data_IF_394222852138
#
_entry.id   IF_394222852138
#
_cell.length_a   1.000
_cell.length_b   1.000
_cell.length_c   1.000
_cell.angle_alpha   90.00
_cell.angle_beta   90.00
_cell.angle_gamma   90.00
#
_symmetry.space_group_name_H-M   'P 1'
#
loop_
_entity.id
_entity.type
_entity.pdbx_description
1 polymer ?
#
# COMPACT_ATOMS: atom_id res chain seq x y z
N UNK A 1 -37.54 43.71 -6.46
CA UNK A 1 -37.84 42.50 -5.00
C UNK A 1 -37.90 41.23 -5.96
N UNK A 2 -37.06 40.79 -6.36
CA UNK A 2 -36.90 39.73 -6.98
C UNK A 2 -35.00 39.18 -7.04
N UNK A 3 -34.37 38.98 -5.96
CA UNK A 3 -32.80 39.10 -5.97
C UNK A 3 -32.36 38.42 -4.63
N UNK A 4 -33.45 37.57 -3.67
CA UNK A 4 -32.68 36.84 -2.40
C UNK A 4 -33.48 35.34 -2.22
N UNK A 5 -33.13 34.67 -3.84
CA UNK A 5 -33.98 32.98 -3.66
C UNK A 5 -33.53 32.32 -4.09
N UNK A 6 -31.59 32.58 -3.81
CA UNK A 6 -30.56 32.19 -4.83
C UNK A 6 -29.64 31.68 -4.55
N UNK A 7 -29.76 31.51 -2.93
CA UNK A 7 -28.91 31.47 -1.97
C UNK A 7 -29.00 30.28 -0.67
N UNK A 8 -29.83 29.75 -1.31
CA UNK A 8 -30.42 28.48 -0.18
C UNK A 8 -30.11 27.58 -0.39
N UNK A 9 -29.40 27.47 -1.61
CA UNK A 9 -29.44 25.53 -1.73
C UNK A 9 -27.83 25.21 -2.16
N UNK A 10 -27.26 25.86 -1.47
CA UNK A 10 -25.99 25.22 -1.39
C UNK A 10 -24.95 25.07 0.07
N UNK A 11 -26.00 24.61 0.88
CA UNK A 11 -25.48 24.00 2.39
C UNK A 11 -26.68 22.23 2.78
N UNK A 12 -26.57 21.25 2.22
CA UNK A 12 -26.89 20.55 2.29
C UNK A 12 -26.40 19.01 1.73
N UNK A 13 -24.66 18.84 1.44
CA UNK A 13 -24.64 18.21 1.13
C UNK A 13 -25.15 16.70 2.56
N UNK A 14 -25.94 15.64 1.87
CA UNK A 14 -26.34 14.89 2.85
C UNK A 14 -25.47 14.61 3.88
N UNK A 15 -25.52 14.71 5.04
CA UNK A 15 -24.80 14.27 6.71
C UNK A 15 -24.13 12.38 5.96
N UNK A 16 -23.38 12.49 5.75
CA UNK A 16 -22.79 10.21 5.81
C UNK A 16 -23.29 10.19 7.19
N UNK A 17 -24.43 9.99 7.57
CA UNK A 17 -25.16 9.57 8.62
C UNK A 17 -25.66 7.67 8.67
N UNK A 18 -25.19 7.22 7.30
CA UNK A 18 -24.78 5.99 7.36
C UNK A 18 -23.38 5.44 7.26
N UNK A 19 -22.77 4.47 8.20
CA UNK A 19 -21.34 4.24 8.17
C UNK A 19 -21.25 3.15 7.46
N UNK A 20 -20.71 3.90 6.38
CA UNK A 20 -20.23 2.55 5.01
C UNK A 20 -19.37 1.82 5.51
N UNK A 21 -19.66 0.87 6.49
CA UNK A 21 -18.49 0.14 6.82
C UNK A 21 -18.60 -0.90 5.26
N UNK A 22 -19.08 -0.90 4.78
CA UNK A 22 -19.05 -1.46 3.25
C UNK A 22 -17.93 -1.20 2.42
N UNK A 23 -17.77 0.17 2.48
CA UNK A 23 -16.30 0.20 2.11
C UNK A 23 -14.84 -0.76 2.49
N UNK A 24 -14.85 -1.19 3.62
CA UNK A 24 -14.34 -2.35 3.81
C UNK A 24 -13.99 -3.66 3.30
N UNK A 25 -15.72 -3.97 2.75
CA UNK A 25 -15.52 -5.43 1.93
C UNK A 25 -15.79 -4.90 0.62
N UNK A 26 -15.79 -3.90 0.38
CA UNK A 26 -15.41 -3.29 -0.81
C UNK A 26 -13.98 -2.84 -1.52
N UNK A 27 -13.12 -2.54 -0.37
CA UNK A 27 -11.28 -2.71 -0.59
C UNK A 27 -10.68 -4.08 -0.75
N UNK A 28 -11.69 -5.22 0.08
CA UNK A 28 -11.07 -6.42 -0.29
C UNK A 28 -11.94 -7.27 -0.97
N UNK A 29 -12.59 -6.42 -1.80
CA UNK A 29 -13.51 -7.26 -2.81
C UNK A 29 -12.56 -8.19 -3.82
N UNK A 30 -12.99 -9.49 -3.85
CA UNK A 30 -12.33 -10.29 -4.09
C UNK A 30 -10.68 -10.73 -3.96
N UNK A 31 -10.75 -10.92 -2.60
CA UNK A 31 -9.39 -10.89 -1.59
C UNK A 31 -8.68 -12.40 -1.81
N UNK A 32 -9.72 -13.40 -1.59
CA UNK A 32 -9.84 -14.82 -1.79
C UNK A 32 -9.34 -15.21 -3.24
N UNK A 33 -9.12 -14.43 -4.33
CA UNK A 33 -8.60 -14.95 -5.62
C UNK A 33 -9.53 -15.69 -6.06
N UNK A 34 -8.80 -16.64 -7.27
CA UNK A 34 -9.89 -17.42 -7.92
C UNK A 34 -10.26 -17.36 -9.03
N UNK A 35 -10.52 -15.90 -9.86
CA UNK A 35 -11.40 -15.34 -10.97
C UNK A 35 -10.24 -15.62 -11.97
N UNK A 36 -10.45 -16.35 -12.99
CA UNK A 36 -10.06 -16.69 -14.18
C UNK A 36 -10.24 -15.36 -15.17
N UNK A 37 -9.34 -14.96 -15.67
CA UNK A 37 -9.41 -13.91 -16.63
C UNK A 37 -8.81 -14.31 -18.52
N UNK A 38 -9.01 -13.08 -19.24
CA UNK A 38 -9.09 -13.09 -20.15
C UNK A 38 -8.57 -11.88 -20.87
N UNK A 39 -7.56 -11.44 -21.48
CA UNK A 39 -7.36 -10.26 -22.10
C UNK A 39 -6.96 -11.13 -24.15
N UNK A 40 -6.76 -9.77 -24.41
CA UNK A 40 -6.54 -10.14 -25.93
C UNK A 40 -5.24 -9.04 -25.91
N UNK A 41 -4.02 -9.41 -26.33
CA UNK A 41 -2.88 -8.86 -27.51
C UNK A 41 -3.51 -7.95 -28.26
N UNK A 42 -2.98 -6.33 -28.49
CA UNK A 42 -3.20 -5.67 -29.33
C UNK A 42 -3.16 -6.06 -31.27
N UNK A 43 -3.76 -6.44 -31.69
CA UNK A 43 -3.10 -7.16 -32.93
C UNK A 43 -2.32 -5.99 -34.34
N UNK A 44 -2.64 -5.05 -33.96
CA UNK A 44 -2.20 -4.09 -34.48
C UNK A 44 -0.88 -3.46 -34.27
N UNK A 45 -0.45 -4.20 -32.91
CA UNK A 45 1.30 -4.24 -32.47
C UNK A 45 2.10 -5.57 -31.80
N UNK A 46 3.19 -5.72 -32.45
CA UNK A 46 3.88 -7.03 -31.98
C UNK A 46 4.07 -7.32 -30.63
N UNK A 47 3.64 -8.20 -29.85
CA UNK A 47 3.82 -8.35 -28.44
C UNK A 47 5.31 -8.81 -28.35
N UNK A 48 6.21 -8.15 -27.92
CA UNK A 48 7.35 -8.63 -27.89
C UNK A 48 7.76 -9.19 -25.85
N UNK A 49 7.08 -8.62 -25.81
CA UNK A 49 7.29 -9.53 -23.77
C UNK A 49 5.97 -8.87 -22.88
N UNK A 50 6.28 -10.64 -21.91
CA UNK A 50 5.26 -9.72 -21.24
C UNK A 50 5.48 -10.30 -19.87
N UNK A 51 5.64 -9.25 -18.58
CA UNK A 51 6.09 -9.65 -17.46
C UNK A 51 4.38 -9.66 -16.31
N UNK A 52 4.46 -11.17 -15.31
CA UNK A 52 3.90 -11.05 -14.30
C UNK A 52 4.45 -10.64 -13.25
N UNK A 53 3.44 -9.84 -12.27
CA UNK A 53 4.10 -9.80 -11.27
C UNK A 53 2.70 -9.72 -10.16
N UNK A 54 3.26 -10.74 -9.51
CA UNK A 54 2.03 -12.07 -9.04
C UNK A 54 2.11 -12.00 -7.46
N UNK A 55 0.22 -11.31 -6.80
CA UNK A 55 0.83 -11.61 -5.38
C UNK A 55 0.58 -13.19 -4.93
N UNK A 56 1.61 -13.49 -3.70
CA UNK A 56 1.52 -14.75 -3.25
C UNK A 56 -0.14 -15.51 -2.92
N UNK A 57 -0.10 -16.99 -3.25
CA UNK A 57 -1.81 -17.52 -2.88
C UNK A 57 -2.16 -17.00 -1.31
N UNK A 58 -3.25 -17.88 -0.98
CA UNK A 58 -3.87 -18.23 -0.14
C UNK A 58 -2.84 -18.64 1.32
N UNK A 59 -2.86 -18.20 2.34
CA UNK A 59 -1.82 -18.88 3.42
C UNK A 59 -2.46 -18.25 5.02
N UNK A 60 -1.52 -19.21 5.87
CA UNK A 60 -1.71 -18.90 7.26
C UNK A 60 -1.79 -17.32 7.89
N UNK A 61 -2.06 -16.96 8.66
CA UNK A 61 -1.75 -15.40 9.56
C UNK A 61 0.30 -15.59 9.14
N UNK A 62 0.95 -14.75 8.86
CA UNK A 62 2.20 -13.96 8.41
C UNK A 62 3.22 -13.93 9.49
N UNK A 63 2.55 -13.49 10.50
CA UNK A 63 3.64 -13.57 12.09
C UNK A 63 2.27 -13.83 13.20
N UNK A 64 3.05 -14.05 14.22
CA UNK A 64 2.00 -13.96 15.52
C UNK A 64 0.65 -12.67 15.84
N UNK A 65 0.19 -13.70 15.91
CA UNK A 65 -1.08 -12.06 16.34
C UNK A 65 -2.59 -12.93 16.65
N UNK A 66 -2.35 -11.99 18.37
CA UNK A 66 -3.55 -12.13 19.11
C UNK A 66 -4.98 -11.65 18.67
N UNK A 67 -5.28 -12.81 17.42
CA UNK A 67 -6.64 -12.72 17.02
C UNK A 67 -7.70 -12.31 17.79
N UNK A 68 -7.75 -13.04 18.97
CA UNK A 68 -9.02 -12.79 19.82
C UNK A 68 -8.52 -13.72 20.82
N UNK A 69 -9.60 -13.66 21.84
CA UNK A 69 -9.52 -14.51 23.04
C UNK A 69 -10.97 -14.65 23.47
N UNK A 70 -11.18 -15.72 24.13
CA UNK A 70 -12.71 -16.64 24.73
C UNK A 70 -13.04 -15.76 25.94
N UNK A 71 -12.50 -15.30 26.88
CA UNK A 71 -12.46 -14.11 27.89
C UNK A 71 -10.94 -13.40 27.95
N UNK A 72 -10.94 -12.04 28.60
CA UNK A 72 -9.91 -11.12 28.90
C UNK A 72 -8.82 -12.21 29.45
N UNK A 73 -8.87 -13.10 30.65
CA UNK A 73 -7.87 -13.58 30.92
C UNK A 73 -7.18 -15.07 30.59
N UNK A 74 -8.05 -15.18 28.83
CA UNK A 74 -7.18 -16.48 28.18
C UNK A 74 -5.97 -16.24 27.54
N UNK A 75 -5.45 -17.30 27.31
CA UNK A 75 -4.82 -17.04 25.98
C UNK A 75 -5.06 -16.65 24.75
N UNK A 76 -4.82 -16.13 23.87
CA UNK A 76 -5.04 -15.34 22.25
C UNK A 76 -5.18 -17.23 22.18
N UNK A 77 -6.37 -16.97 20.87
CA UNK A 77 -6.95 -17.87 20.46
C UNK A 77 -6.22 -17.75 18.67
N UNK A 78 -5.68 -18.37 17.75
CA UNK A 78 -5.25 -17.97 16.23
C UNK A 78 -6.27 -19.09 15.66
N UNK A 79 -6.74 -18.45 14.24
CA UNK A 79 -7.72 -19.68 13.32
C UNK A 79 -6.59 -20.49 13.26
N UNK A 80 -7.40 -22.08 13.54
CA UNK A 80 -7.09 -23.45 12.89
C UNK A 80 -6.81 -23.71 11.42
N UNK A 81 -5.94 -23.72 11.37
CA UNK A 81 -5.32 -23.76 9.67
C UNK A 81 -5.29 -25.38 9.60
N UNK A 82 -5.76 -25.62 8.41
CA UNK A 82 -4.79 -26.97 7.88
C UNK A 82 -4.40 -26.76 6.78
N UNK A 83 -3.05 -27.28 6.60
CA UNK A 83 -2.18 -27.06 5.67
C UNK A 83 -1.73 -28.55 5.06
N UNK A 84 -2.59 -29.17 3.58
CA UNK A 84 -1.75 -30.25 3.06
C UNK A 84 -0.89 -29.87 1.64
N UNK A 85 -0.84 -28.57 1.41
CA UNK A 85 0.50 -28.50 0.38
C UNK A 85 1.81 -28.72 1.08
N UNK A 86 2.35 -29.60 0.45
CA UNK A 86 3.69 -30.13 0.63
C UNK A 86 4.74 -28.97 0.28
N UNK A 87 5.31 -28.00 1.01
CA UNK A 87 6.37 -27.28 0.41
C UNK A 87 7.92 -28.24 0.11
N UNK A 88 8.20 -28.18 -0.98
CA UNK A 88 9.52 -28.80 -1.12
C UNK A 88 10.70 -27.93 -1.76
N UNK A 89 11.96 -28.58 -1.06
CA UNK A 89 13.02 -28.08 -0.91
C UNK A 89 14.11 -28.61 -1.42
N UNK A 90 14.42 -27.87 -2.60
CA UNK A 90 15.80 -28.24 -3.69
C UNK A 90 16.87 -28.43 -3.21
N UNK A 91 18.04 -28.39 -2.81
CA UNK A 91 19.42 -28.32 -2.70
C UNK A 91 20.55 -28.71 -4.43
N UNK A 92 20.68 -28.00 -4.71
CA UNK A 92 21.54 -28.39 -6.06
C UNK A 92 20.75 -28.73 -7.35
N UNK A 93 21.73 -29.77 -7.96
CA UNK A 93 20.94 -30.39 -9.03
C UNK A 93 20.82 -32.08 -8.99
N UNK A 94 20.47 -31.94 -7.43
CA UNK A 94 19.53 -33.37 -7.61
C UNK A 94 18.01 -33.01 -7.14
N UNK A 95 17.41 -34.53 -7.62
CA UNK A 95 15.97 -34.76 -8.10
C UNK A 95 15.25 -35.20 -6.58
N UNK A 96 16.24 -35.15 -5.75
CA UNK A 96 15.74 -35.63 -4.48
C UNK A 96 15.48 -34.27 -3.85
N UNK A 97 13.78 -33.98 -3.25
CA UNK A 97 13.80 -32.76 -2.87
C UNK A 97 13.15 -33.35 -1.71
N UNK A 98 13.40 -32.42 -0.50
CA UNK A 98 13.14 -32.86 1.08
C UNK A 98 11.36 -31.90 1.35
N UNK A 99 10.77 -32.83 1.83
CA UNK A 99 9.50 -31.84 1.94
C UNK A 99 9.66 -31.03 3.47
N UNK A 100 9.32 -30.20 3.32
CA UNK A 100 9.11 -29.37 4.51
C UNK A 100 8.10 -29.92 5.20
N UNK A 101 7.60 -30.38 6.53
CA UNK A 101 6.25 -30.02 7.26
C UNK A 101 6.78 -29.23 8.59
N UNK A 102 5.20 -29.39 9.06
CA UNK A 102 5.14 -28.56 10.92
C UNK A 102 4.79 -29.43 11.73
N UNK A 103 5.21 -29.49 13.03
CA UNK A 103 5.04 -30.60 14.00
C UNK A 103 3.82 -30.21 14.49
N UNK A 104 3.65 -28.82 13.92
CA UNK A 104 2.23 -28.21 14.89
C UNK A 104 0.79 -28.60 14.58
N UNK A 105 -0.20 -28.93 14.92
CA UNK A 105 -1.68 -29.35 14.59
C UNK A 105 -2.18 -28.41 13.15
N UNK A 106 -2.63 -29.04 12.55
CA UNK A 106 -2.70 -28.54 11.35
C UNK A 106 -1.70 -28.72 10.31
N UNK A 107 -0.40 -28.90 10.55
CA UNK A 107 0.78 -28.79 9.79
C UNK A 107 0.99 -27.51 9.13
N UNK A 108 0.83 -26.96 9.82
CA UNK A 108 1.22 -24.99 9.37
C UNK A 108 1.79 -24.46 9.90
N UNK A 109 2.90 -23.75 9.49
CA UNK A 109 3.49 -22.23 9.58
C UNK A 109 2.83 -21.30 9.60
N UNK A 110 3.73 -20.22 10.09
CA UNK A 110 3.36 -18.76 9.97
C UNK A 110 3.61 -18.75 8.25
N UNK A 111 2.66 -18.27 7.69
CA UNK A 111 2.49 -17.65 6.29
C UNK A 111 2.59 -18.76 5.46
N UNK A 112 2.56 -19.83 5.34
CA UNK A 112 2.44 -21.34 5.11
C UNK A 112 1.21 -21.17 4.12
N UNK A 113 1.18 -21.63 2.96
CA UNK A 113 0.25 -22.13 1.87
C UNK A 113 -0.71 -22.39 2.48
N UNK A 114 -2.46 -22.12 1.71
CA UNK A 114 -3.04 -23.26 1.84
C UNK A 114 -3.13 -23.99 0.78
N UNK A 115 -4.39 -25.10 0.64
CA UNK A 115 -4.61 -25.74 -0.28
C UNK A 115 -5.20 -24.87 -1.31
N UNK A 116 -6.22 -23.57 -1.45
CA UNK A 116 -6.99 -22.70 -1.74
C UNK A 116 -5.76 -21.98 -2.96
N UNK A 117 -4.80 -21.96 -2.67
CA UNK A 117 -3.44 -21.18 -3.38
C UNK A 117 -3.04 -22.27 -4.62
N UNK A 118 -3.58 -23.81 -4.56
CA UNK A 118 -3.39 -24.53 -5.73
C UNK A 118 -4.15 -24.35 -6.86
N UNK A 119 -5.34 -24.12 -6.39
CA UNK A 119 -6.28 -23.27 -7.70
C UNK A 119 -6.23 -22.36 -7.99
N UNK A 120 -5.97 -20.79 -7.48
CA UNK A 120 -5.65 -19.51 -7.56
C UNK A 120 -4.59 -19.97 -8.24
N UNK A 121 -3.34 -20.52 -8.60
CA UNK A 121 -2.15 -20.61 -9.59
C UNK A 121 -2.71 -21.19 -10.92
N UNK A 122 -3.64 -22.64 -10.42
CA UNK A 122 -4.30 -22.93 -11.17
C UNK A 122 -5.22 -22.00 -12.72
N UNK A 123 -5.64 -21.25 -12.11
CA UNK A 123 -6.52 -20.34 -12.70
C UNK A 123 -5.53 -19.19 -13.48
N UNK A 124 -4.69 -18.66 -12.83
CA UNK A 124 -3.73 -18.09 -13.15
C UNK A 124 -3.03 -18.34 -14.27
N UNK A 125 -2.51 -19.77 -14.42
CA UNK A 125 -2.04 -20.57 -15.29
C UNK A 125 -2.81 -20.67 -16.69
N UNK A 126 -4.33 -20.75 -16.31
CA UNK A 126 -5.35 -20.71 -17.60
C UNK A 126 -5.68 -19.59 -17.86
N UNK A 127 -5.41 -18.52 -17.42
CA UNK A 127 -5.80 -17.46 -17.58
C UNK A 127 -4.76 -16.80 -18.74
N UNK A 128 -3.54 -16.86 -18.46
CA UNK A 128 -2.36 -16.57 -18.71
C UNK A 128 -2.07 -17.42 -20.67
N UNK A 129 -2.56 -18.61 -20.19
CA UNK A 129 -2.33 -19.31 -21.50
C UNK A 129 -3.71 -18.93 -22.48
N UNK A 130 -4.56 -19.03 -22.10
CA UNK A 130 -5.57 -18.35 -22.63
C UNK A 130 -5.83 -16.80 -23.42
N UNK A 131 -5.06 -16.28 -23.05
CA UNK A 131 -4.27 -14.76 -22.86
C UNK A 131 -3.05 -14.58 -24.40
N UNK A 132 -2.62 -15.72 -24.18
CA UNK A 132 -1.23 -15.44 -24.66
C UNK A 132 -0.54 -16.72 -25.90
N UNK A 133 -1.32 -18.02 -25.64
CA UNK A 133 -1.42 -19.28 -25.64
C UNK A 133 -1.62 -19.63 -27.16
N UNK A 134 -2.14 -18.70 -28.19
CA UNK A 134 -2.03 -18.19 -29.65
C UNK A 134 -0.94 -17.90 -30.26
N UNK A 135 -0.05 -17.20 -28.98
CA UNK A 135 1.17 -16.60 -29.53
C UNK A 135 2.62 -17.25 -30.21
N UNK A 136 2.87 -17.34 -31.45
CA UNK A 136 3.66 -18.54 -31.64
C UNK A 136 5.25 -18.14 -30.86
N UNK A 137 5.41 -17.34 -29.85
CA UNK A 137 6.72 -17.44 -29.12
C UNK A 137 6.42 -18.27 -27.83
N UNK A 138 5.02 -17.93 -27.27
CA UNK A 138 4.27 -18.65 -26.13
C UNK A 138 4.32 -20.19 -25.79
N UNK A 139 4.06 -20.78 -27.10
CA UNK A 139 4.38 -21.99 -26.81
C UNK A 139 6.22 -22.22 -27.21
N UNK A 140 6.67 -21.61 -27.65
CA UNK A 140 8.33 -22.35 -27.31
C UNK A 140 8.90 -21.69 -25.84
N UNK A 141 8.08 -20.78 -24.93
CA UNK A 141 8.62 -20.65 -23.60
C UNK A 141 9.37 -22.10 -22.63
N UNK A 142 10.69 -21.79 -22.32
CA UNK A 142 11.26 -22.51 -21.65
C UNK A 142 12.07 -21.85 -20.27
N UNK A 143 11.47 -22.65 -19.22
CA UNK A 143 11.79 -21.79 -18.19
C UNK A 143 13.65 -22.19 -17.90
N UNK A 144 14.09 -21.64 -16.96
CA UNK A 144 15.77 -21.51 -17.07
C UNK A 144 16.17 -22.74 -16.05
N UNK A 145 17.14 -23.45 -17.15
CA UNK A 145 17.43 -24.75 -16.59
C UNK A 145 18.84 -24.96 -15.60
N UNK A 146 18.82 -23.88 -14.55
CA UNK A 146 20.01 -23.67 -14.09
C UNK A 146 20.34 -22.21 -13.97
N UNK A 147 21.72 -21.82 -13.08
CA UNK A 147 22.19 -20.30 -12.18
C UNK A 147 22.70 -19.87 -14.00
N UNK A 148 22.79 -19.83 -15.17
CA UNK A 148 23.03 -19.00 -15.96
C UNK A 148 22.14 -19.32 -17.42
N UNK A 149 20.90 -19.34 -17.37
CA UNK A 149 19.87 -20.31 -18.42
C UNK A 149 19.57 -18.31 -19.14
N UNK A 150 20.13 -17.59 -19.95
CA UNK A 150 19.41 -16.46 -20.30
C UNK A 150 18.29 -17.31 -21.07
N UNK A 151 17.81 -17.94 -20.56
CA UNK A 151 16.36 -18.57 -21.70
C UNK A 151 15.09 -17.33 -21.82
N UNK A 152 13.94 -17.57 -22.27
CA UNK A 152 12.58 -17.20 -22.97
C UNK A 152 12.03 -17.25 -21.65
N UNK A 153 12.27 -17.54 -20.55
CA UNK A 153 11.45 -17.13 -19.48
C UNK A 153 12.45 -17.30 -18.21
N UNK A 154 12.07 -16.00 -17.71
CA UNK A 154 12.82 -15.47 -16.38
C UNK A 154 11.90 -16.21 -15.19
N UNK A 155 12.27 -15.59 -13.92
CA UNK A 155 12.09 -17.18 -12.79
C UNK A 155 12.04 -15.98 -11.66
N UNK A 156 11.33 -15.11 -10.61
CA UNK A 156 12.02 -14.14 -9.98
C UNK A 156 11.07 -14.40 -8.48
N UNK A 157 11.43 -14.55 -7.30
CA UNK A 157 10.84 -14.57 -6.17
C UNK A 157 11.11 -13.51 -5.27
N UNK A 158 10.10 -13.28 -4.46
CA UNK A 158 10.60 -12.72 -2.89
C UNK A 158 11.41 -14.13 -1.92
N UNK A 159 12.69 -13.83 -1.16
CA UNK A 159 12.88 -15.34 -0.53
C UNK A 159 11.90 -15.52 1.17
N UNK A 160 10.93 -15.80 0.46
CA UNK A 160 9.79 -16.69 1.32
C UNK A 160 9.24 -17.68 1.19
N UNK A 161 9.06 -18.61 1.85
CA UNK A 161 8.09 -20.01 1.40
C UNK A 161 7.18 -19.83 0.70
N UNK A 162 5.94 -18.74 1.10
CA UNK A 162 4.67 -18.70 0.73
C UNK A 162 4.62 -18.29 -1.37
N UNK A 163 6.06 -16.90 -1.44
CA UNK A 163 6.75 -16.89 -2.63
C UNK A 163 7.05 -17.65 -3.22
N UNK A 164 8.14 -18.47 -2.98
CA UNK A 164 9.00 -19.62 -3.85
C UNK A 164 7.62 -20.52 -4.16
N UNK A 165 6.70 -21.39 -3.06
CA UNK A 165 5.64 -22.59 -3.22
C UNK A 165 4.57 -21.42 -4.27
N UNK A 166 4.20 -20.07 -4.25
CA UNK A 166 3.18 -19.87 -5.10
C UNK A 166 4.29 -19.81 -6.29
N UNK A 167 5.18 -19.93 -6.77
CA UNK A 167 5.85 -19.66 -7.93
C UNK A 167 5.92 -20.77 -8.39
N UNK A 168 6.14 -21.80 -7.81
CA UNK A 168 6.55 -23.26 -8.22
C UNK A 168 5.15 -23.71 -8.57
N UNK A 169 4.29 -23.67 -7.97
CA UNK A 169 2.63 -23.84 -8.33
C UNK A 169 2.55 -23.35 -9.53
N UNK A 170 2.43 -22.08 -9.69
CA UNK A 170 2.55 -21.29 -11.41
C UNK A 170 3.14 -21.87 -12.43
N UNK A 171 4.14 -22.13 -11.66
CA UNK A 171 5.46 -22.48 -12.63
C UNK A 171 4.73 -24.17 -13.42
N UNK A 172 4.49 -24.70 -12.55
CA UNK A 172 4.09 -26.50 -12.33
C UNK A 172 2.52 -26.41 -13.37
N UNK A 173 2.22 -25.19 -13.23
CA UNK A 173 0.75 -25.15 -14.16
C UNK A 173 1.40 -24.63 -15.49
N UNK A 174 2.00 -23.77 -15.94
CA UNK A 174 2.52 -23.21 -17.43
C UNK A 174 3.38 -24.12 -17.86
N UNK A 175 4.31 -25.00 -16.84
CA UNK A 175 5.33 -26.31 -17.53
C UNK A 175 5.24 -27.33 -17.13
N UNK A 176 4.30 -27.68 -17.29
CA UNK A 176 4.23 -28.96 -16.63
C UNK A 176 5.03 -30.24 -16.65
N UNK A 177 5.67 -30.40 -18.56
CA UNK A 177 6.75 -31.33 -18.63
C UNK A 177 8.25 -30.84 -18.17
N UNK A 178 8.44 -29.90 -17.33
CA UNK A 178 9.71 -29.69 -17.17
C UNK A 178 9.76 -29.36 -15.36
N UNK A 179 10.63 -30.63 -14.94
CA UNK A 179 10.32 -30.76 -13.44
C UNK A 179 11.75 -30.12 -12.42
N UNK A 180 12.15 -29.43 -13.53
CA UNK A 180 13.27 -28.46 -12.57
C UNK A 180 13.88 -27.03 -13.61
N UNK A 181 13.55 -25.95 -12.44
CA UNK A 181 13.86 -24.79 -13.06
C UNK A 181 14.29 -23.76 -11.69
N UNK A 182 15.12 -23.13 -12.50
CA UNK A 182 16.10 -22.13 -11.58
C UNK A 182 15.31 -21.11 -11.49
N UNK A 183 14.88 -20.36 -9.80
CA UNK A 183 14.43 -19.19 -9.69
C UNK A 183 15.69 -18.46 -9.12
N UNK A 184 15.31 -17.12 -9.26
CA UNK A 184 16.26 -15.78 -8.63
C UNK A 184 15.71 -15.31 -7.63
N UNK A 185 16.31 -14.94 -6.04
CA UNK A 185 15.63 -14.88 -4.96
C UNK A 185 17.11 -13.74 -4.42
N UNK A 186 16.85 -12.87 -3.35
CA UNK A 186 17.14 -11.47 -2.66
C UNK A 186 17.26 -11.94 -1.41
N UNK A 187 18.40 -11.24 -0.63
CA UNK A 187 17.72 -11.50 0.90
C UNK A 187 16.74 -10.26 1.03
N UNK A 188 15.97 -10.52 1.86
CA UNK A 188 14.71 -9.55 2.19
C UNK A 188 15.11 -8.05 2.45
N UNK A 189 16.18 -8.14 2.75
CA UNK A 189 16.48 -6.25 3.20
C UNK A 189 17.41 -5.65 1.56
N UNK A 190 17.66 -6.46 1.22
CA UNK A 190 18.45 -6.05 0.14
C UNK A 190 17.43 -6.52 -1.36
N UNK A 191 16.37 -7.17 -1.46
CA UNK A 191 14.90 -7.70 -2.51
C UNK A 191 14.54 -6.24 -2.78
N UNK A 192 14.22 -5.76 -4.49
CA UNK A 192 13.44 -4.68 -4.65
C UNK A 192 11.97 -4.66 -4.49
N UNK A 193 11.67 -6.08 -4.63
CA UNK A 193 10.31 -6.77 -4.35
C UNK A 193 9.91 -6.70 -3.14
N UNK A 194 10.66 -6.67 -2.01
CA UNK A 194 10.25 -6.82 -0.69
C UNK A 194 9.82 -6.38 0.13
N UNK A 195 8.57 -4.79 -0.22
CA UNK A 195 8.11 -3.97 0.25
C UNK A 195 6.98 -3.98 1.19
N UNK A 196 7.47 -2.69 2.36
CA UNK A 196 7.15 -3.10 3.78
C UNK A 196 5.42 -3.13 3.68
N UNK A 197 5.03 -3.77 4.45
CA UNK A 197 3.57 -4.43 4.69
C UNK A 197 2.76 -2.82 5.23
N UNK A 198 3.23 -2.38 5.95
CA UNK A 198 2.89 -0.82 6.78
C UNK A 198 3.90 0.15 6.86
N UNK A 199 3.54 1.29 6.22
CA UNK A 199 4.25 2.91 6.26
C UNK A 199 3.64 4.02 7.42
N UNK A 200 4.59 3.90 8.63
CA UNK A 200 4.15 4.47 9.76
C UNK A 200 5.03 5.71 9.65
N UNK A 201 6.25 5.89 8.92
CA UNK A 201 7.23 6.87 9.23
C UNK A 201 7.79 7.20 7.48
N UNK A 202 8.35 8.26 7.73
CA UNK A 202 9.32 8.91 6.54
C UNK A 202 10.44 7.75 6.61
N UNK A 203 10.51 8.30 4.90
CA UNK A 203 12.03 7.22 4.83
C UNK A 203 13.13 7.89 5.35
N UNK A 204 12.19 9.45 4.83
CA UNK A 204 13.41 10.35 4.97
C UNK A 204 14.25 10.82 6.55
N UNK A 205 12.83 10.95 7.26
CA UNK A 205 13.59 11.99 8.41
C UNK A 205 13.00 11.26 9.89
N UNK A 206 12.49 10.04 9.53
CA UNK A 206 11.59 9.10 10.27
C UNK A 206 10.29 10.02 10.68
N UNK A 207 9.62 10.86 10.62
CA UNK A 207 8.40 11.59 11.44
C UNK A 207 7.30 10.84 11.22
N UNK A 208 6.16 10.90 11.91
CA UNK A 208 5.41 9.82 11.82
C UNK A 208 4.30 10.34 10.93
N UNK A 209 3.85 10.01 10.31
CA UNK A 209 2.60 10.18 9.41
C UNK A 209 1.41 10.55 10.17
N UNK A 210 0.93 12.03 10.13
CA UNK A 210 -0.14 12.35 10.51
C UNK A 210 -1.34 12.21 10.50
N UNK A 211 -1.23 11.62 9.39
CA UNK A 211 -2.74 10.61 9.16
C UNK A 211 -3.36 9.63 10.15
N UNK A 212 -1.93 8.95 10.41
CA UNK A 212 -2.56 7.83 11.41
C UNK A 212 -3.07 8.36 12.72
N UNK A 213 -2.47 9.16 13.19
CA UNK A 213 -2.98 10.37 14.50
C UNK A 213 -4.27 10.78 14.41
N UNK A 214 -4.70 11.20 13.12
CA UNK A 214 -6.03 11.27 13.02
C UNK A 214 -7.17 10.49 12.69
N UNK A 215 -6.48 9.26 12.04
CA UNK A 215 -7.43 8.21 12.54
C UNK A 215 -7.33 7.40 13.74
N UNK A 216 -6.84 7.97 14.88
CA UNK A 216 -6.40 7.67 16.16
C UNK A 216 -7.52 8.43 17.09
N UNK A 217 -7.20 9.64 16.51
CA UNK A 217 -8.23 10.79 17.46
C UNK A 217 -9.75 10.52 16.72
N UNK A 218 -10.26 10.20 15.86
CA UNK A 218 -11.34 9.75 15.07
C UNK A 218 -12.54 9.19 15.98
N UNK A 219 -13.62 9.67 16.36
CA UNK A 219 -14.78 8.91 17.08
C UNK A 219 -15.25 7.75 17.01
N UNK A 220 -15.37 7.68 15.53
CA UNK A 220 -15.64 6.02 15.10
C UNK A 220 -14.57 5.20 15.42
N UNK A 221 -13.47 5.51 15.12
CA UNK A 221 -12.11 4.07 15.51
C UNK A 221 -12.49 4.22 16.68
N UNK A 222 -12.44 5.25 17.90
CA UNK A 222 -12.31 4.92 19.18
C UNK A 222 -13.65 3.99 19.30
N UNK A 223 -14.46 4.54 18.90
CA UNK A 223 -15.96 3.46 18.86
C UNK A 223 -15.82 2.18 18.94
N UNK A 224 -14.99 1.96 17.66
CA UNK A 224 -14.68 0.85 17.08
C UNK A 224 -14.04 -0.32 17.91
N UNK A 225 -12.88 0.31 18.25
CA UNK A 225 -11.59 0.14 18.88
C UNK A 225 -12.04 -0.40 20.23
N UNK A 226 -13.21 0.40 20.67
CA UNK A 226 -13.93 -0.44 22.20
C UNK A 226 -14.74 -1.35 22.04
N UNK A 227 -15.61 -1.09 20.75
CA UNK A 227 -16.10 -2.55 21.07
C UNK A 227 -15.76 -4.13 20.24
N UNK A 228 -13.92 -3.36 19.23
CA UNK A 228 -13.49 -4.60 19.30
C UNK A 228 -12.80 -4.99 20.31
N UNK A 229 -12.56 -4.73 21.18
CA UNK A 229 -11.84 -4.67 22.66
C UNK A 229 -12.83 -5.83 23.60
N UNK A 230 -13.94 -5.01 23.55
CA UNK A 230 -15.04 -5.83 24.42
C UNK A 230 -15.66 -7.07 23.70
N UNK A 231 -15.51 -7.93 22.26
CA UNK A 231 -16.17 -8.53 21.58
C UNK A 231 -14.89 -9.56 21.46
N UNK A 232 -13.65 -9.26 20.84
CA UNK A 232 -12.43 -10.11 20.47
C UNK A 232 -11.81 -9.93 21.57
N UNK A 233 -11.95 -9.11 23.19
CA UNK A 233 -11.76 -9.28 24.36
C UNK A 233 -9.84 -9.11 23.87
N UNK A 234 -8.85 -8.85 23.06
CA UNK A 234 -7.87 -7.94 22.32
C UNK A 234 -7.93 -6.58 21.92
N UNK A 235 -6.88 -6.14 22.63
CA UNK A 235 -6.69 -4.62 21.54
C UNK A 235 -6.32 -4.60 20.30
N UNK A 236 -6.95 -3.71 19.68
CA UNK A 236 -7.09 -3.19 18.08
C UNK A 236 -5.87 -3.34 17.64
N UNK A 237 -5.28 -3.97 16.78
CA UNK A 237 -4.27 -3.42 16.01
C UNK A 237 -4.43 -3.55 14.35
N UNK A 238 -3.93 -3.01 13.52
CA UNK A 238 -4.35 -2.64 12.15
C UNK A 238 -3.94 -3.79 11.57
N UNK A 239 -3.10 -4.59 12.01
CA UNK A 239 -2.86 -6.14 11.54
C UNK A 239 -3.85 -6.94 11.66
N UNK A 240 -4.45 -7.01 12.52
CA UNK A 240 -5.74 -7.66 13.17
C UNK A 240 -7.02 -7.91 11.95
N UNK A 241 -6.76 -7.04 10.83
CA UNK A 241 -7.63 -7.69 9.54
C UNK A 241 -7.24 -8.94 9.00
N UNK A 242 -6.06 -8.84 9.15
CA UNK A 242 -5.12 -10.18 8.67
C UNK A 242 -5.98 -11.66 9.38
N UNK A 243 -6.49 -11.48 10.39
CA UNK A 243 -6.76 -12.59 10.87
C UNK A 243 -8.78 -13.14 10.14
N UNK A 244 -9.37 -11.94 10.22
CA UNK A 244 -10.57 -11.58 9.49
C UNK A 244 -10.47 -12.43 7.92
N UNK A 245 -9.39 -11.68 7.27
CA UNK A 245 -9.49 -12.62 5.99
C UNK A 245 -9.07 -13.55 5.45
N UNK A 246 -7.72 -13.91 6.20
CA UNK A 246 -6.91 -15.13 6.62
C UNK A 246 -8.04 -16.11 6.71
N UNK A 247 -8.59 -16.05 7.83
CA UNK A 247 -9.92 -17.17 8.54
C UNK A 247 -11.32 -17.56 7.45
N UNK A 248 -11.65 -16.00 6.58
CA UNK A 248 -12.18 -15.99 5.69
C UNK A 248 -12.39 -17.01 4.65
N UNK A 249 -11.07 -16.75 3.88
CA UNK A 249 -10.76 -17.35 2.67
C UNK A 249 -10.21 -18.98 2.78
N UNK A 250 -9.60 -19.40 4.40
CA UNK A 250 -9.83 -20.37 4.77
C UNK A 250 -11.01 -21.02 4.85
N UNK A 251 -12.41 -20.61 5.18
CA UNK A 251 -13.65 -21.16 5.21
C UNK A 251 -13.75 -21.29 6.61
N UNK A 252 -12.88 -20.87 7.46
CA UNK A 252 -12.84 -20.93 9.08
C UNK A 252 -14.11 -19.49 9.47
N UNK A 253 -15.01 -20.35 10.90
CA UNK A 253 -15.88 -19.28 11.26
C UNK A 253 -14.83 -18.80 11.85
N UNK A 254 -15.13 -17.57 11.90
CA UNK A 254 -14.95 -16.28 13.09
C UNK A 254 -15.74 -16.68 14.60
N UNK A 255 -15.07 -15.78 15.51
CA UNK A 255 -15.63 -16.48 17.12
C UNK A 255 -16.95 -15.79 17.06
N UNK A 256 -17.71 -16.27 17.57
CA UNK A 256 -19.25 -16.12 17.78
C UNK A 256 -19.46 -14.35 18.32
N UNK A 257 -18.66 -14.16 19.18
CA UNK A 257 -18.61 -12.75 19.22
C UNK A 257 -18.01 -11.73 18.36
N UNK A 258 -17.49 -11.70 17.34
CA UNK A 258 -16.93 -11.32 16.23
C UNK A 258 -18.35 -11.16 15.18
N UNK A 259 -19.47 -10.32 15.42
CA UNK A 259 -20.54 -10.22 14.08
C UNK A 259 -20.04 -9.84 12.76
N UNK A 260 -20.30 -9.78 12.08
CA UNK A 260 -20.51 -9.59 10.00
C UNK A 260 -20.19 -8.09 10.01
N UNK A 261 -20.66 -7.52 11.01
CA UNK A 261 -20.68 -5.89 11.04
C UNK A 261 -19.67 -5.20 11.69
N UNK A 262 -19.00 -6.23 12.62
CA UNK A 262 -17.86 -5.95 13.51
C UNK A 262 -16.49 -6.37 12.92
N UNK A 263 -16.31 -7.51 11.64
CA UNK A 263 -15.57 -8.00 10.94
C UNK A 263 -15.51 -6.82 9.93
N UNK A 264 -16.14 -6.52 9.43
CA UNK A 264 -16.22 -5.55 8.20
C UNK A 264 -15.53 -4.06 8.48
N UNK A 265 -16.21 -3.41 9.83
CA UNK A 265 -15.70 -2.59 10.28
C UNK A 265 -14.53 -2.85 10.63
N UNK A 266 -13.76 -3.98 10.96
CA UNK A 266 -12.24 -3.85 11.29
C UNK A 266 -11.54 -4.26 9.70
N UNK A 267 -12.16 -4.80 8.70
CA UNK A 267 -11.65 -5.03 7.25
C UNK A 267 -11.24 -3.15 7.40
N UNK A 268 -12.17 -2.37 7.37
CA UNK A 268 -12.37 -1.31 6.88
C UNK A 268 -11.11 -0.25 7.40
N UNK A 269 -11.29 -0.68 9.16
CA UNK A 269 -10.58 0.65 9.85
C UNK A 269 -8.74 -0.02 9.64
N UNK A 270 -8.96 -1.69 9.48
CA UNK A 270 -7.53 -2.24 8.96
C UNK A 270 -7.01 -1.44 7.55
N UNK A 271 -7.94 -1.62 6.31
CA UNK A 271 -7.35 -1.10 5.02
C UNK A 271 -7.04 0.69 5.48
N UNK A 272 -8.30 1.40 6.49
CA UNK A 272 -7.38 2.63 6.23
C UNK A 272 -6.21 3.31 7.02
N UNK A 273 -5.95 2.47 8.11
CA UNK A 273 -4.43 2.63 8.67
C UNK A 273 -3.55 1.94 7.60
N UNK A 274 -3.47 0.78 7.11
CA UNK A 274 -2.67 0.17 6.21
C UNK A 274 -2.32 0.66 4.87
N UNK A 275 -3.47 1.43 4.52
CA UNK A 275 -3.12 2.65 3.19
C UNK A 275 -2.65 3.76 3.42
N UNK A 276 -2.87 3.97 4.59
CA UNK A 276 -2.49 5.53 5.17
C UNK A 276 -1.00 6.54 4.19
N UNK A 277 0.11 5.78 4.11
CA UNK A 277 1.00 6.19 3.38
C UNK A 277 0.75 6.28 1.92
N UNK A 278 -0.08 5.19 1.43
CA UNK A 278 -0.23 5.23 0.20
C UNK A 278 -1.37 6.91 -0.18
N UNK A 279 -1.96 6.97 0.64
CA UNK A 279 -3.13 8.22 0.19
C UNK A 279 -2.71 9.42 0.43
N UNK A 280 -1.68 9.77 1.77
CA UNK A 280 -1.16 10.74 2.17
C UNK A 280 0.21 11.13 1.88
N UNK A 281 0.87 10.37 1.62
CA UNK A 281 2.32 10.87 1.24
C UNK A 281 3.09 10.14 -0.25
N UNK A 282 3.93 10.44 -1.04
CA UNK A 282 4.77 10.15 -1.55
C UNK A 282 5.78 8.64 -1.42
N UNK A 283 5.54 8.67 0.00
CA UNK A 283 6.77 7.13 0.67
C UNK A 283 6.64 6.09 -0.06
N UNK A 284 5.54 5.50 -0.39
CA UNK A 284 5.15 4.46 -0.82
C UNK A 284 5.89 4.04 -2.41
N UNK A 285 5.48 5.34 -2.96
CA UNK A 285 5.88 5.50 -4.62
C UNK A 285 7.37 5.48 -4.58
N UNK A 286 8.40 6.12 -3.39
CA UNK A 286 9.98 6.07 -3.34
C UNK A 286 10.11 4.49 -3.02
N UNK A 287 9.40 3.71 -2.08
CA UNK A 287 9.70 2.39 -1.59
C UNK A 287 9.79 1.43 -3.06
N UNK A 288 8.71 1.68 -3.96
CA UNK A 288 8.50 1.13 -5.06
C UNK A 288 9.33 1.37 -6.37
N UNK A 289 10.37 2.35 -6.15
CA UNK A 289 11.38 2.82 -7.16
C UNK A 289 12.05 1.99 -7.85
N UNK A 290 12.80 1.20 -7.26
CA UNK A 290 13.59 0.06 -7.25
C UNK A 290 13.24 -1.17 -8.00
N UNK A 291 11.54 -1.13 -7.65
CA UNK A 291 11.33 -2.73 -8.50
C UNK A 291 10.79 -2.25 -9.85
N UNK A 292 10.17 -0.97 -9.97
CA UNK A 292 9.70 -0.33 -11.25
C UNK A 292 10.99 -0.21 -12.00
N UNK A 293 12.30 0.35 -11.41
CA UNK A 293 13.26 0.22 -12.56
C UNK A 293 13.63 -1.02 -12.70
N UNK A 294 13.50 -2.18 -12.36
CA UNK A 294 13.50 -3.57 -12.80
C UNK A 294 13.10 -4.02 -13.40
N UNK A 295 11.75 -3.69 -13.33
CA UNK A 295 10.83 -4.07 -14.36
C UNK A 295 10.70 -3.29 -15.58
N UNK A 296 11.35 -2.19 -15.70
CA UNK A 296 11.68 -0.95 -16.78
C UNK A 296 12.80 -1.78 -17.61
N UNK A 297 14.11 -1.91 -17.01
CA UNK A 297 15.35 -2.59 -16.77
C UNK A 297 15.06 -3.98 -18.05
N UNK A 298 14.05 -4.82 -17.73
CA UNK A 298 13.54 -5.66 -18.43
C UNK A 298 12.88 -5.94 -19.42
N UNK A 299 12.74 -4.67 -19.87
CA UNK A 299 11.64 -4.24 -20.95
C UNK A 299 12.90 -3.88 -21.89
N UNK A 300 13.44 -2.97 -21.61
CA UNK A 300 14.93 -2.74 -22.46
C UNK A 300 16.09 -3.56 -22.34
N UNK A 301 16.04 -4.90 -22.08
CA UNK A 301 16.78 -5.89 -22.27
C UNK A 301 15.79 -6.97 -23.15
N UNK A 302 14.43 -7.04 -23.24
CA UNK A 302 14.02 -7.72 -24.12
C UNK A 302 13.81 -6.78 -25.29
N UNK A 303 13.91 -5.46 -25.36
CA UNK A 303 13.76 -4.40 -26.85
C UNK A 303 15.67 -5.29 -27.61
N UNK A 304 16.39 -5.10 -26.46
CA UNK A 304 18.54 -5.29 -26.91
C UNK A 304 18.62 -6.44 -27.26
N UNK A 305 17.74 -7.52 -26.62
CA UNK A 305 18.33 -9.15 -26.75
C UNK A 305 17.34 -10.31 -27.27
N UNK A 306 15.81 -9.04 -27.64
CA UNK A 306 14.68 -10.55 -27.68
C UNK A 306 14.20 -11.40 -26.72
N UNK A 307 15.21 -10.94 -25.45
CA UNK A 307 13.98 -12.08 -24.23
C UNK A 307 14.83 -11.26 -22.98
N UNK A 308 13.99 -11.81 -21.75
CA UNK A 308 13.34 -12.78 -21.93
C UNK A 308 12.01 -12.61 -22.59
N UNK A 309 10.91 -13.63 -23.17
CA UNK A 309 9.96 -13.10 -23.33
C UNK A 309 8.67 -13.28 -22.47
N UNK A 310 8.83 -13.82 -21.32
CA UNK A 310 8.19 -13.87 -20.16
C UNK A 310 9.08 -13.97 -18.81
N UNK A 311 8.65 -13.13 -17.93
CA UNK A 311 9.12 -12.38 -16.47
C UNK A 311 8.04 -13.12 -15.67
N UNK A 312 8.28 -13.89 -14.49
CA UNK A 312 7.35 -13.86 -13.38
C UNK A 312 7.88 -13.34 -12.32
N UNK A 313 7.07 -12.75 -11.74
CA UNK A 313 7.88 -12.14 -10.44
C UNK A 313 6.76 -12.51 -9.43
N UNK A 314 6.95 -13.12 -8.10
CA UNK A 314 6.34 -13.61 -7.03
C UNK A 314 6.84 -12.73 -5.91
N UNK A 315 5.31 -11.96 -5.45
CA UNK A 315 5.71 -10.69 -4.83
C UNK A 315 4.57 -10.73 -3.51
N UNK A 316 4.42 -9.17 -2.84
CA UNK A 316 3.46 -9.03 -1.83
C UNK A 316 2.15 -8.28 -2.48
N UNK A 317 1.44 -8.35 -1.74
CA UNK A 317 0.17 -7.05 -1.86
C UNK A 317 1.09 -6.11 -1.58
N UNK A 318 1.42 -5.58 -0.84
CA UNK A 318 2.15 -4.39 -0.76
C UNK A 318 3.20 -4.25 -1.54
N UNK A 319 3.64 -4.66 -2.34
CA UNK A 319 4.42 -4.69 -3.98
C UNK A 319 3.25 -4.33 -4.81
N UNK A 320 2.28 -4.54 -4.82
CA UNK A 320 0.97 -4.53 -6.21
C UNK A 320 0.65 -3.44 -5.63
N UNK A 321 -0.11 -3.05 -4.55
CA UNK A 321 0.07 -1.55 -4.37
C UNK A 321 0.60 -0.67 -4.66
N UNK A 322 1.92 -0.69 -4.15
CA UNK A 322 2.81 0.43 -3.87
C UNK A 322 3.29 0.94 -5.36
N UNK A 323 3.59 -0.63 -6.53
CA UNK A 323 3.40 0.17 -7.90
C UNK A 323 2.19 0.39 -8.45
N UNK A 324 0.59 -0.38 -8.22
CA UNK A 324 0.02 0.73 -8.91
C UNK A 324 -0.38 1.90 -8.31
N UNK A 325 0.43 2.73 -6.93
CA UNK A 325 0.34 4.02 -6.23
C UNK A 325 1.53 5.05 -7.28
N UNK A 326 2.69 4.21 -7.18
CA UNK A 326 3.48 4.84 -8.10
C UNK A 326 2.60 5.20 -9.50
N UNK A 327 2.70 4.35 -10.31
CA UNK A 327 1.85 4.21 -11.42
C UNK A 327 0.55 4.91 -11.80
N UNK A 328 0.22 5.73 -10.62
CA UNK A 328 -1.36 6.57 -10.38
C UNK A 328 -2.35 5.85 -10.99
N UNK A 329 -2.22 4.27 -10.76
CA UNK A 329 -3.25 3.78 -11.40
C UNK A 329 -4.05 2.68 -10.28
N UNK A 330 -3.42 3.01 -8.79
CA UNK A 330 -4.61 2.20 -7.93
C UNK A 330 -6.12 2.40 -7.77
N UNK A 331 -6.99 1.46 -7.16
CA UNK A 331 -8.45 1.52 -8.03
C UNK A 331 -8.84 1.81 -6.02
N UNK A 332 -8.20 1.64 -5.38
CA UNK A 332 -8.13 1.15 -3.77
C UNK A 332 -8.83 -0.23 -3.53
N UNK A 333 -8.85 -0.88 -4.16
CA UNK A 333 -9.27 -2.64 -4.13
C UNK A 333 -7.48 -3.16 -3.42
N UNK A 334 -7.39 -3.58 -2.91
CA UNK A 334 -6.51 -5.22 -2.07
C UNK A 334 -6.40 -6.10 -3.27
N UNK A 335 -4.63 -6.29 -3.32
CA UNK A 335 -4.98 -7.01 -4.78
C UNK A 335 -5.18 -8.88 -3.40
N UNK A 336 -6.33 -9.69 -4.50
CA UNK A 336 -6.80 -10.48 -4.08
C UNK A 336 -5.40 -11.70 -4.26
N UNK A 337 -5.49 -12.86 -3.09
CA UNK A 337 -4.47 -13.90 -3.51
C UNK A 337 -4.49 -14.71 -4.56
N UNK A 338 -2.85 -15.09 -5.13
CA UNK A 338 -2.97 -14.88 -6.61
C UNK A 338 -3.32 -13.97 -7.57
N UNK A 339 -3.77 -13.09 -7.45
CA UNK A 339 -3.94 -11.26 -8.32
C UNK A 339 -2.98 -11.36 -8.73
N UNK A 340 -2.73 -10.75 -10.05
CA UNK A 340 -1.73 -10.49 -11.10
C UNK A 340 -2.14 -9.05 -11.34
N UNK A 341 -0.33 -8.22 -11.53
CA UNK A 341 -0.20 -6.95 -12.80
C UNK A 341 0.27 -7.67 -13.92
N UNK A 342 0.10 -7.99 -15.12
CA UNK A 342 0.78 -8.14 -16.29
C UNK A 342 0.87 -6.86 -17.17
N UNK A 343 2.25 -6.96 -17.18
CA UNK A 343 2.96 -5.47 -18.20
C UNK A 343 3.50 -6.21 -19.11
N UNK A 344 2.88 -5.42 -20.23
CA UNK A 344 2.45 -6.09 -21.77
C UNK A 344 3.84 -5.39 -22.41
N UNK A 345 4.75 -5.63 -23.51
CA UNK A 345 5.77 -4.69 -24.04
C UNK A 345 5.44 -4.69 -25.65
N UNK A 346 5.03 -3.94 -26.39
CA UNK A 346 4.61 -3.88 -27.75
C UNK A 346 5.73 -2.98 -28.38
N UNK A 347 5.89 -3.48 -29.77
CA UNK A 347 6.38 -2.81 -31.37
C UNK A 347 5.19 -2.24 -31.72
N UNK A 348 5.34 -0.68 -32.30
CA UNK A 348 4.56 -0.58 -32.98
C UNK A 348 5.53 -0.34 -34.38
N UNK A 349 5.20 -1.41 -35.47
CA UNK A 349 6.10 -1.10 -36.54
C UNK A 349 6.12 0.42 -37.41
N UNK A 350 4.63 0.55 -37.48
CA UNK A 350 3.94 1.86 -38.21
C UNK A 350 5.26 3.11 -37.89
N UNK A 351 4.61 3.61 -36.45
CA UNK A 351 5.63 4.30 -35.85
C UNK A 351 6.81 4.17 -35.62
N UNK A 352 7.56 3.28 -35.33
CA UNK A 352 9.11 2.85 -34.98
C UNK A 352 9.21 3.32 -33.17
N UNK A 353 7.97 3.13 -32.85
CA UNK A 353 7.94 3.18 -31.16
C UNK A 353 7.97 1.52 -30.62
N UNK A 354 7.86 1.90 -28.94
CA UNK A 354 7.68 0.57 -28.12
C UNK A 354 6.58 1.58 -27.27
N UNK A 355 5.53 0.66 -27.31
CA UNK A 355 4.73 1.11 -26.40
C UNK A 355 4.54 -0.14 -24.73
N UNK A 356 3.86 0.46 -23.79
CA UNK A 356 3.35 -0.29 -22.78
C UNK A 356 2.33 -0.80 -22.38
N UNK A 357 1.51 -1.50 -21.90
CA UNK A 357 0.19 -1.71 -21.61
C UNK A 357 0.65 -2.24 -20.14
N UNK A 358 -0.74 -2.34 -19.07
CA UNK A 358 -0.44 -2.50 -18.24
C UNK A 358 -1.93 -3.11 -17.55
N UNK A 359 -2.27 -4.24 -17.25
CA UNK A 359 -3.42 -4.90 -16.86
C UNK A 359 -3.14 -5.41 -15.52
N UNK A 360 -4.41 -5.46 -14.46
CA UNK A 360 -4.64 -5.87 -13.79
C UNK A 360 -5.66 -6.90 -13.95
N UNK A 361 -5.20 -8.59 -13.70
CA UNK A 361 -6.48 -9.35 -13.68
C UNK A 361 -6.71 -9.33 -14.52
N UNK A 362 -6.21 -9.31 -15.77
CA UNK A 362 -6.71 -9.13 -17.34
C UNK A 362 -7.53 -7.75 -17.85
N UNK A 363 -7.34 -6.94 -16.41
CA UNK A 363 -8.45 -5.59 -16.70
C UNK A 363 -7.11 -4.45 -17.40
N UNK A 364 -7.25 -3.97 -18.70
CA UNK A 364 -6.20 -2.92 -18.53
C UNK A 364 -6.80 -1.31 -17.73
N UNK A 365 -5.14 -1.21 -17.66
CA UNK A 365 -5.44 0.02 -16.43
C UNK A 365 -5.09 1.67 -17.23
N UNK A 366 -5.65 2.14 -16.77
CA UNK A 366 -5.51 3.82 -17.29
C UNK A 366 -3.83 4.59 -16.23
N UNK A 367 -3.01 4.73 -16.87
CA UNK A 367 -2.28 4.88 -16.17
C UNK A 367 -1.71 6.72 -15.87
N UNK A 368 -2.10 7.43 -14.53
CA UNK A 368 -2.03 8.52 -14.41
C UNK A 368 -0.80 9.21 -14.80
N UNK A 369 0.38 8.78 -15.10
CA UNK A 369 1.68 8.84 -15.30
C UNK A 369 1.80 9.22 -17.36
N UNK A 370 0.94 8.47 -17.49
CA UNK A 370 0.89 8.57 -19.52
C UNK A 370 -0.55 9.11 -19.82
N UNK A 371 -0.62 10.17 -18.91
CA UNK A 371 -2.11 11.36 -19.11
C UNK A 371 -3.51 10.48 -19.11
N UNK A 372 -3.88 9.29 -18.16
CA UNK A 372 -5.33 8.37 -18.68
C UNK A 372 -4.77 7.55 -19.38
N UNK A 373 -4.12 7.45 -19.65
CA UNK A 373 -4.09 6.37 -21.67
C UNK A 373 -3.79 4.57 -20.98
N UNK A 374 -4.29 3.99 -21.34
CA UNK A 374 -4.11 2.60 -21.75
C UNK A 374 -3.11 2.44 -22.24
N UNK A 375 -2.38 2.93 -23.44
CA UNK A 375 -1.07 2.21 -24.06
C UNK A 375 -0.21 3.70 -24.02
N UNK A 376 0.87 3.32 -23.65
CA UNK A 376 1.69 4.68 -22.92
C UNK A 376 2.68 4.23 -23.78
N UNK A 377 3.64 5.46 -24.58
CA UNK A 377 4.72 5.01 -25.01
C UNK A 377 5.60 4.69 -23.92
N UNK A 378 6.52 3.74 -24.53
CA UNK A 378 7.56 3.17 -23.53
C UNK A 378 8.42 4.32 -23.09
N UNK A 379 8.94 5.52 -23.87
CA UNK A 379 9.96 6.59 -23.43
C UNK A 379 9.10 7.52 -22.32
N UNK A 380 7.66 7.77 -22.43
CA UNK A 380 7.29 8.28 -21.25
C UNK A 380 6.92 7.68 -19.91
N UNK A 381 6.44 6.10 -20.29
CA UNK A 381 6.44 5.32 -18.98
C UNK A 381 8.25 4.81 -18.26
N UNK A 382 9.41 5.37 -19.14
CA UNK A 382 10.37 5.32 -18.51
C UNK A 382 11.16 6.31 -17.95
N UNK A 383 10.78 7.87 -18.21
CA UNK A 383 10.86 9.34 -17.74
C UNK A 383 9.81 9.12 -16.72
N UNK A 384 8.73 8.80 -16.28
CA UNK A 384 7.90 8.78 -14.98
C UNK A 384 8.37 7.63 -14.38
N UNK A 385 9.15 6.34 -14.58
CA UNK A 385 9.89 5.75 -13.56
C UNK A 385 11.32 6.17 -12.91
N UNK A 386 11.78 6.73 -13.91
CA UNK A 386 12.86 7.77 -12.91
C UNK A 386 12.37 8.70 -12.64
N UNK A 387 11.20 9.39 -12.50
CA UNK A 387 10.57 10.31 -11.54
C UNK A 387 10.44 9.82 -10.53
N UNK A 388 9.78 8.53 -10.20
CA UNK A 388 9.52 8.00 -9.42
C UNK A 388 10.86 8.19 -8.05
N UNK A 389 12.01 7.95 -7.94
CA UNK A 389 13.03 8.20 -7.43
C UNK A 389 13.01 8.85 -6.36
N UNK A 390 13.25 8.46 -4.86
CA UNK A 390 13.31 10.18 -3.76
C UNK A 390 14.58 10.67 -4.05
N UNK A 391 14.44 12.28 -3.53
CA UNK A 391 15.63 13.18 -4.08
C UNK A 391 16.66 12.49 -3.71
N UNK A 392 17.75 13.21 -4.29
CA UNK A 392 19.38 12.69 -4.06
C UNK A 392 19.66 13.45 -2.70
N UNK A 393 19.24 13.76 -2.03
CA UNK A 393 19.23 14.69 -1.05
C UNK A 393 18.53 13.74 0.12
N UNK A 394 19.12 13.66 1.32
CA UNK A 394 18.41 13.37 2.92
C UNK A 394 17.12 14.36 2.75
N UNK A 395 15.97 13.79 2.65
CA UNK A 395 14.42 14.62 1.88
C UNK A 395 14.25 15.85 2.71
N UNK A 396 14.55 17.36 2.45
CA UNK A 396 14.68 18.17 3.20
C UNK A 396 13.09 18.52 3.24
N UNK A 397 13.11 18.29 4.47
CA UNK A 397 11.61 18.61 5.53
C UNK A 397 11.37 20.26 4.55
N UNK A 398 10.04 20.54 4.51
CA UNK A 398 9.89 21.55 3.70
C UNK A 398 10.12 22.51 4.79
N UNK A 399 10.91 23.31 4.53
CA UNK A 399 11.18 25.08 5.25
C UNK A 399 10.08 25.33 5.58
N UNK A 400 9.32 26.03 6.91
CA UNK A 400 8.58 26.51 7.36
C UNK A 400 8.63 27.79 5.96
N UNK A 401 7.86 27.93 5.15
CA UNK A 401 8.38 29.55 4.46
C UNK A 401 6.87 29.95 5.83
N UNK A 402 8.07 30.82 6.65
CA UNK A 402 6.99 31.91 7.52
C UNK A 402 5.76 32.39 6.43
N UNK A 403 4.25 31.94 6.51
CA UNK A 403 3.74 33.16 6.11
C UNK A 403 3.74 34.20 6.96
N UNK A 404 4.47 34.73 6.42
CA UNK A 404 4.80 36.47 7.41
C UNK A 404 5.12 37.61 6.55
N UNK A 405 4.46 37.56 5.20
CA UNK A 405 4.35 38.78 4.33
C UNK A 405 2.62 38.43 2.97
N UNK A 406 1.95 39.13 3.98
CA UNK A 406 0.67 39.62 3.67
C UNK A 406 -0.09 40.23 4.16
N UNK A 407 0.85 41.44 4.90
CA UNK A 407 0.09 42.81 5.71
C UNK A 407 1.21 43.26 5.95
N UNK A 408 1.45 44.21 4.44
CA UNK A 408 2.28 45.65 4.03
C UNK A 408 1.47 46.34 3.24
N UNK A 409 0.23 45.70 2.21
CA UNK A 409 -0.13 46.62 1.38
C UNK A 409 -1.11 47.15 1.75
N UNK A 410 -1.81 47.86 2.63
CA UNK A 410 -2.70 48.67 3.01
C UNK A 410 -2.43 49.42 4.25
N UNK A 411 -2.51 50.88 3.77
CA UNK A 411 -2.22 51.74 4.67
C UNK A 411 -0.95 52.39 4.62
N UNK A 412 -1.80 53.75 3.24
CA UNK A 412 -0.85 54.80 3.19
C UNK A 412 -1.72 55.71 4.05
N UNK A 413 -0.94 56.54 5.28
CA UNK A 413 -2.02 57.76 5.66
C UNK A 413 -1.91 58.71 4.92
N UNK A 414 -2.88 59.62 5.01
CA UNK A 414 -3.13 60.52 4.16
C UNK A 414 -2.35 61.32 4.76
N UNK A 415 -1.66 62.70 4.41
CA UNK A 415 -0.72 63.78 5.47
C UNK A 415 -1.33 64.79 6.24
N UNK A 416 -2.76 64.40 6.99
CA UNK A 416 -2.96 64.92 7.82
C UNK A 416 -2.94 64.34 9.32
N UNK A 417 -2.70 63.13 9.34
CA UNK A 417 -2.45 62.53 10.55
C UNK A 417 -1.14 62.65 11.20
N UNK A 418 -0.35 63.19 10.45
CA UNK A 418 1.38 63.56 10.97
C UNK A 418 1.36 65.17 11.68
N UNK A 419 0.44 65.77 11.22
CA UNK A 419 0.83 67.28 12.13
C UNK A 419 0.54 66.96 13.25
N UNK A 420 -1.11 65.86 13.85
CA UNK A 420 -1.88 65.98 15.13
C UNK A 420 -0.35 65.30 16.05
N UNK A 421 0.17 64.28 15.51
CA UNK A 421 1.54 63.92 16.41
C UNK A 421 2.37 64.57 16.99
N UNK A 422 2.93 65.77 16.25
CA UNK A 422 3.97 66.18 16.57
C UNK A 422 3.49 67.43 17.76
N UNK A 423 3.08 68.05 17.55
CA UNK A 423 1.68 68.96 18.67
C UNK A 423 1.65 68.02 19.86
N UNK A 424 1.56 67.02 20.15
CA UNK A 424 1.54 66.36 21.32
C UNK A 424 2.63 66.31 22.09
N UNK A 425 3.89 65.79 21.63
CA UNK A 425 5.23 65.74 21.84
C UNK A 425 5.75 66.48 22.71
N UNK A 426 5.29 67.76 22.37
CA UNK A 426 6.26 69.51 22.63
C UNK A 426 5.46 69.62 23.91
N UNK A 427 4.26 69.01 24.52
CA UNK A 427 3.79 70.12 26.08
C UNK A 427 4.17 68.66 26.75
N UNK A 428 4.64 67.83 26.79
CA UNK A 428 5.37 66.63 28.06
C UNK A 428 6.62 67.07 28.46
N UNK A 429 7.31 67.71 27.66
CA UNK A 429 8.84 68.14 28.03
C UNK A 429 9.01 69.70 28.96
N UNK A 430 8.08 70.46 29.31
CA UNK A 430 8.08 71.55 30.34
C UNK A 430 7.38 71.88 31.97
N UNK A 431 6.61 70.38 32.16
CA UNK A 431 5.97 70.07 33.24
C UNK A 431 6.59 69.26 34.39
N UNK A 432 7.98 69.54 34.42
CA UNK A 432 8.42 69.28 35.81
C UNK A 432 9.79 69.37 36.46
N UNK A 433 9.24 70.42 37.03
CA UNK A 433 9.57 71.70 38.25
C UNK A 433 8.93 72.39 39.68
N UNK A 434 8.95 71.40 41.15
CA UNK A 434 8.46 72.02 42.19
C UNK A 434 7.27 70.77 42.25
N UNK A 435 7.51 70.46 43.64
CA UNK A 435 8.43 70.34 44.43
C UNK A 435 7.54 69.59 46.04
N UNK A 436 8.10 68.47 46.89
CA UNK A 436 8.43 67.96 47.92
C UNK A 436 6.90 68.00 49.05
N UNK A 437 7.31 67.25 49.90
CA UNK A 437 7.51 66.80 51.53
C UNK A 437 5.59 66.27 51.71
N UNK A 438 5.75 65.16 52.48
CA UNK A 438 5.64 65.15 53.92
C UNK A 438 4.99 63.55 54.22
N UNK A 439 5.36 62.78 55.28
CA UNK A 439 5.83 61.60 55.82
C UNK A 439 4.39 61.14 56.44
N UNK A 440 4.36 59.66 57.24
CA UNK A 440 3.18 58.68 57.47
C UNK A 440 2.92 59.01 59.12
N UNK A 441 1.50 58.15 59.44
CA UNK A 441 2.10 57.53 60.19
C UNK A 441 1.19 56.90 60.23
N UNK A 442 1.44 54.84 60.82
CA UNK A 442 1.30 53.49 61.77
C UNK A 442 0.11 53.17 61.81
N UNK A 443 0.11 52.24 62.24
CA UNK A 443 -0.78 51.15 62.91
C UNK A 443 -1.73 50.26 63.02
N UNK A 444 -2.43 48.88 63.25
CA UNK A 444 -2.47 48.14 64.67
C UNK A 444 -3.03 46.89 63.95
N UNK A 445 -2.27 45.92 63.80
CA UNK A 445 -2.64 44.56 64.75
C UNK A 445 -3.54 43.41 64.94
N UNK A 446 -3.90 42.50 65.13
CA UNK A 446 -4.86 41.17 66.05
C UNK A 446 -5.18 40.31 64.94
N UNK A 447 -5.00 39.20 65.04
CA UNK A 447 -4.79 37.57 65.62
C UNK A 447 -6.35 37.29 66.10
N UNK A 448 -6.38 36.06 65.83
CA UNK A 448 -6.00 34.91 66.34
C UNK A 448 -7.08 33.49 66.13
N UNK A 449 -6.25 32.20 65.81
CA UNK A 449 -6.89 30.89 66.15
C UNK A 449 -8.15 30.01 66.06
N UNK A 450 -8.73 28.96 65.64
CA UNK A 450 -7.63 27.49 65.89
C UNK A 450 -8.87 26.40 65.56
N UNK A 451 -8.01 25.13 64.98
CA UNK A 451 -8.21 24.09 65.77
C UNK A 451 -9.59 22.72 65.10
N UNK A 452 -9.56 21.87 64.90
CA UNK A 452 -8.56 20.73 65.06
C UNK A 452 -8.09 19.98 63.65
#
# INVERSE_FOLDING_TARGET
>A
MILTILLLFYLSAPGLTERDWRLGRHAFKGYCGGEQWVTRPLPEYELLQVQVVHRHGARTLWTPMDCWKATPTSEPEMPHFECDLPFSIGIGHTRHRLTKHYLQPGHCGLGSLLGQAETQFKDLAASLNQSYGHIPWWKRLEPPAGLQSTGSVRLYSCDNERNLGSLDLLVAQLFPEKLEASVDTMPPKEDPFELPGFVSTSPCDGSTLPKLQEIHADNDFRDFASRWRSHANVTWNHMLYDCILTSGCAGLPLPQAISSELADEALYWGFQQSTAAVFYSNWTTWDASQALQWLAQRMHHAIEHGLPKLALWSTHDSTMIYLLNALHAWDNIWPGYGSALVLELYADRTAHEFLVRILRDGQPLKLGLCDDKVLCPLTRFLQAVESTKPPATPCTPPTPTMALSLLSQAWQPTGLAMVAVALAAAAFTFGLHAGFWRQPPLLSERLLTSGA
#
